data_IF_288650182938
#
_entry.id   IF_288650182938
#
_cell.length_a   1.000
_cell.length_b   1.000
_cell.length_c   1.000
_cell.angle_alpha   90.00
_cell.angle_beta   90.00
_cell.angle_gamma   90.00
#
_symmetry.space_group_name_H-M   'P 1'
#
loop_
_entity.id
_entity.type
_entity.pdbx_description
1 polymer ?
#
# COMPACT_ATOMS: atom_id res chain seq x y z
N UNK A 1 5.64 2.37 36.67
CA UNK A 1 4.60 2.94 36.43
C UNK A 1 3.70 2.73 35.29
N UNK A 2 2.81 3.18 35.19
CA UNK A 2 1.79 2.49 34.02
C UNK A 2 2.09 3.80 32.94
N UNK A 3 2.36 3.18 31.77
CA UNK A 3 2.67 4.02 30.07
C UNK A 3 1.18 3.77 29.62
N UNK A 4 0.54 5.09 29.35
CA UNK A 4 -0.62 5.03 28.60
C UNK A 4 -0.21 4.92 27.23
N UNK A 5 -0.82 4.93 26.39
CA UNK A 5 -1.07 4.66 24.92
C UNK A 5 -2.27 4.87 24.16
N UNK A 6 -2.04 6.28 23.68
CA UNK A 6 -3.64 6.29 22.91
C UNK A 6 -3.89 6.20 21.41
N UNK A 7 -4.63 4.84 21.09
CA UNK A 7 -5.17 4.85 20.17
C UNK A 7 -4.59 3.27 20.08
N UNK A 8 -5.49 2.56 19.51
CA UNK A 8 -5.47 0.59 19.47
C UNK A 8 -5.09 0.51 17.96
N UNK A 9 -4.28 1.22 16.96
CA UNK A 9 -3.97 1.30 15.84
C UNK A 9 -2.89 0.21 15.62
N UNK A 10 -2.56 -0.17 14.63
CA UNK A 10 -1.26 -0.80 14.70
C UNK A 10 0.09 -0.60 15.27
N UNK A 11 0.52 1.03 15.29
CA UNK A 11 1.08 1.42 16.05
C UNK A 11 1.59 1.05 17.01
N UNK A 12 0.07 1.81 18.22
CA UNK A 12 -0.04 1.59 19.37
C UNK A 12 0.08 0.54 19.82
N UNK A 13 0.08 -0.90 19.16
CA UNK A 13 -0.36 -2.53 19.84
C UNK A 13 1.05 -2.57 19.52
N UNK A 14 1.59 -2.25 18.14
CA UNK A 14 3.01 -3.10 17.55
C UNK A 14 3.88 -2.02 19.17
N UNK A 15 3.86 -0.73 19.80
CA UNK A 15 4.46 -0.23 21.05
C UNK A 15 4.09 -0.72 22.00
N UNK A 16 2.50 -1.04 22.38
CA UNK A 16 2.26 -1.83 23.55
C UNK A 16 3.55 -3.34 23.69
N UNK A 17 2.95 -4.34 22.32
CA UNK A 17 3.91 -5.33 22.47
C UNK A 17 5.31 -5.45 22.75
N UNK A 18 5.61 -4.19 22.65
CA UNK A 18 7.59 -3.96 22.57
C UNK A 18 7.59 -3.62 24.33
N UNK A 19 6.81 -3.14 24.50
CA UNK A 19 7.35 -2.53 25.89
C UNK A 19 7.41 -3.75 27.19
N UNK A 20 8.52 -3.34 27.50
CA UNK A 20 8.60 -4.58 28.84
C UNK A 20 7.72 -4.12 30.13
N UNK A 21 7.60 -2.70 30.22
CA UNK A 21 6.38 -1.72 31.27
C UNK A 21 5.00 -2.05 31.53
N UNK A 22 3.74 -2.02 32.54
CA UNK A 22 2.97 -1.92 32.65
C UNK A 22 2.44 -1.05 31.39
N UNK A 23 1.67 -1.56 30.54
CA UNK A 23 0.90 -0.57 29.51
C UNK A 23 -0.52 -0.66 29.21
N UNK A 24 -1.27 0.54 29.27
CA UNK A 24 -2.60 0.64 29.21
C UNK A 24 -2.72 1.47 27.92
N UNK A 25 -3.48 0.64 27.01
CA UNK A 25 -3.75 0.62 25.33
C UNK A 25 -5.48 2.06 25.22
N UNK A 26 -5.35 2.55 25.52
CA UNK A 26 -7.00 3.80 25.34
C UNK A 26 -7.28 3.74 23.56
N UNK A 27 -8.18 2.89 23.37
CA UNK A 27 -8.71 3.25 22.14
C UNK A 27 -10.32 3.54 22.42
N UNK A 28 -10.25 4.85 21.45
CA UNK A 28 -11.88 5.51 21.45
C UNK A 28 -12.82 4.48 20.42
N UNK A 29 -12.62 3.77 19.67
CA UNK A 29 -13.42 2.87 18.98
C UNK A 29 -14.08 1.74 20.00
N UNK A 30 -15.10 0.90 19.40
CA UNK A 30 -15.29 -0.79 20.01
C UNK A 30 -14.36 -1.55 19.43
N UNK A 31 -13.66 -1.23 18.69
CA UNK A 31 -12.78 -2.04 17.89
C UNK A 31 -11.51 -1.29 17.45
N UNK A 32 -10.43 -2.45 17.75
CA UNK A 32 -8.92 -2.25 17.92
C UNK A 32 -8.40 -2.49 15.99
N UNK A 33 -7.23 -2.20 15.40
CA UNK A 33 -6.37 -2.63 14.48
C UNK A 33 -7.06 -1.15 13.84
N UNK A 34 -7.14 0.35 14.25
CA UNK A 34 -7.46 1.05 13.19
C UNK A 34 -7.23 1.55 12.06
N UNK A 35 -7.17 1.79 10.89
CA UNK A 35 -7.10 1.85 9.72
C UNK A 35 -7.23 0.41 9.07
N UNK A 36 -6.10 -0.12 9.78
CA UNK A 36 -6.00 -2.41 9.55
C UNK A 36 -7.32 -2.76 10.13
N UNK A 37 -8.49 -2.16 11.07
CA UNK A 37 -9.31 -3.23 11.36
C UNK A 37 -10.73 -3.84 10.23
N UNK A 38 -10.84 -4.72 10.48
CA UNK A 38 -12.27 -5.46 9.25
C UNK A 38 -13.30 -5.45 10.03
N UNK A 39 -14.48 -4.88 9.11
CA UNK A 39 -15.95 -4.63 9.92
C UNK A 39 -16.42 -5.65 9.04
N UNK A 40 -17.58 -6.49 9.46
CA UNK A 40 -17.92 -7.48 9.53
C UNK A 40 -19.82 -6.77 8.93
N UNK A 41 -20.58 -7.00 7.20
CA UNK A 41 -21.30 -6.92 7.25
C UNK A 41 -22.52 -7.79 6.49
N UNK A 42 -23.73 -8.37 6.97
CA UNK A 42 -24.40 -9.59 6.13
C UNK A 42 -23.33 -10.45 5.70
N UNK A 43 -22.58 -10.61 7.09
CA UNK A 43 -21.82 -12.15 6.54
C UNK A 43 -20.29 -12.18 5.62
N UNK A 44 -19.94 -10.76 4.78
CA UNK A 44 -18.95 -10.23 4.12
C UNK A 44 -18.39 -9.35 5.05
N UNK A 45 -16.83 -9.62 5.14
CA UNK A 45 -15.63 -9.19 5.81
C UNK A 45 -15.23 -8.36 5.04
N UNK A 46 -15.23 -6.96 5.30
CA UNK A 46 -14.28 -5.73 4.39
C UNK A 46 -13.32 -4.97 5.61
N UNK A 47 -12.27 -4.92 4.64
CA UNK A 47 -11.16 -3.52 5.35
C UNK A 47 -11.72 -2.03 5.49
N UNK A 48 -11.86 -2.03 7.15
CA UNK A 48 -12.68 -0.82 7.60
C UNK A 48 -11.97 0.88 6.45
N UNK A 49 -10.13 0.47 6.18
CA UNK A 49 -10.22 1.60 5.20
C UNK A 49 -9.64 1.56 3.80
N UNK A 50 -9.85 0.87 3.22
CA UNK A 50 -9.71 0.29 2.42
C UNK A 50 -8.70 -1.01 2.03
N UNK A 51 -8.81 -1.71 0.98
CA UNK A 51 -8.14 -2.91 0.80
C UNK A 51 -6.45 -2.98 1.32
N UNK A 52 -6.07 -4.10 2.60
CA UNK A 52 -4.49 -4.18 2.82
C UNK A 52 -3.91 -5.62 2.75
N UNK A 53 -3.09 -5.64 2.15
CA UNK A 53 -2.27 -6.38 1.67
C UNK A 53 -0.61 -6.80 2.69
N UNK A 54 -0.56 -7.74 3.70
CA UNK A 54 1.08 -7.54 4.31
C UNK A 54 1.76 -8.38 3.50
N UNK A 55 3.04 -7.28 3.16
CA UNK A 55 4.06 -7.21 2.22
C UNK A 55 5.11 -6.82 3.22
N UNK A 56 6.20 -6.87 3.33
CA UNK A 56 8.24 -5.66 3.86
C UNK A 56 8.97 -6.44 3.61
N UNK A 57 9.47 -5.16 3.32
CA UNK A 57 11.17 -5.71 3.06
C UNK A 57 11.81 -6.26 4.03
N UNK A 58 11.74 -5.50 5.60
CA UNK A 58 12.25 -5.87 6.78
C UNK A 58 11.43 -7.61 6.85
N UNK A 59 12.19 -8.59 7.13
CA UNK A 59 12.29 -9.69 6.91
C UNK A 59 11.71 -9.95 8.79
N UNK A 60 11.93 -9.26 9.63
CA UNK A 60 11.93 -9.30 11.05
C UNK A 60 10.14 -8.85 11.48
N UNK A 61 10.05 -7.82 10.40
CA UNK A 61 8.70 -7.33 10.75
C UNK A 61 7.64 -8.44 10.03
N UNK A 62 8.19 -8.96 9.03
CA UNK A 62 7.17 -9.72 8.35
C UNK A 62 6.53 -10.82 9.41
N UNK A 63 7.98 -11.85 9.59
CA UNK A 63 7.96 -12.79 10.25
C UNK A 63 6.88 -12.68 11.62
N UNK A 64 7.08 -11.18 12.40
CA UNK A 64 6.75 -10.43 13.43
C UNK A 64 4.70 -10.76 13.13
N UNK A 65 4.48 -10.36 11.87
CA UNK A 65 3.05 -9.51 11.07
C UNK A 65 2.41 -11.11 10.89
N UNK A 66 3.14 -12.05 10.36
CA UNK A 66 3.10 -14.01 10.06
C UNK A 66 2.83 -14.79 11.24
N UNK A 67 3.94 -14.68 12.23
CA UNK A 67 3.62 -15.40 13.32
C UNK A 67 2.36 -14.74 14.45
N UNK A 68 2.06 -13.91 14.15
CA UNK A 68 1.01 -13.13 14.96
C UNK A 68 -0.53 -13.48 14.49
N UNK A 69 -0.33 -14.40 13.09
CA UNK A 69 -1.98 -14.33 12.56
C UNK A 69 -1.84 -16.17 12.65
N UNK A 70 -0.80 -17.32 12.93
CA UNK A 70 -0.73 -18.23 13.18
C UNK A 70 -1.03 -19.05 11.61
N UNK A 71 -2.07 -19.80 11.89
CA UNK A 71 -2.88 -20.44 10.69
C UNK A 71 -3.40 -19.60 9.82
N UNK A 72 -4.21 -18.42 10.00
CA UNK A 72 -4.58 -17.22 9.71
C UNK A 72 -3.86 -16.68 8.43
N UNK A 73 -3.20 -17.20 7.60
CA UNK A 73 -2.00 -16.82 6.62
C UNK A 73 -2.52 -16.90 5.44
N UNK A 74 -2.84 -16.19 3.93
CA UNK A 74 -3.33 -16.47 3.35
C UNK A 74 -1.90 -15.86 1.80
N UNK A 75 -1.62 -17.10 1.42
CA UNK A 75 -0.48 -15.78 0.49
C UNK A 75 -0.82 -16.19 -1.36
N UNK A 76 -1.08 -15.23 -2.07
CA UNK A 76 -1.27 -15.21 -3.56
C UNK A 76 0.07 -14.08 -4.05
N UNK A 77 0.25 -15.09 -5.08
CA UNK A 77 1.04 -14.00 -6.40
C UNK A 77 -0.12 -12.60 -6.41
N UNK A 78 0.72 -11.43 -6.45
CA UNK A 78 0.29 -10.09 -6.81
C UNK A 78 0.00 -10.04 -8.16
N UNK A 79 -1.24 -9.81 -8.62
CA UNK A 79 -2.03 -9.36 -9.95
C UNK A 79 -2.38 -8.15 -10.01
N UNK A 80 -2.14 -6.93 -9.99
CA UNK A 80 -2.86 -5.51 -10.20
C UNK A 80 -2.57 -4.55 -11.29
N UNK A 81 -4.16 -4.97 -11.61
CA UNK A 81 -4.26 -4.47 -12.94
C UNK A 81 -5.07 -2.82 -12.93
N UNK A 82 -4.60 -2.22 -14.01
CA UNK A 82 -4.83 -1.07 -13.95
C UNK A 82 -6.05 -0.96 -15.92
N UNK A 83 -7.32 -0.21 -15.16
CA UNK A 83 -8.48 -0.51 -16.12
C UNK A 83 -7.80 1.05 -17.26
N UNK A 84 -7.53 1.11 -18.55
CA UNK A 84 -7.22 2.05 -19.15
C UNK A 84 -7.72 1.85 -20.45
N UNK A 85 -9.18 2.64 -21.36
CA UNK A 85 -9.16 2.77 -22.07
C UNK A 85 -10.11 1.55 -22.61
N UNK A 86 -10.88 1.23 -21.50
CA UNK A 86 -11.33 -0.72 -22.52
C UNK A 86 -10.81 -1.87 -22.09
N UNK A 87 -9.55 -1.69 -21.39
CA UNK A 87 -8.79 -3.16 -21.63
C UNK A 87 -8.23 -2.63 -20.40
N UNK A 88 -7.27 -3.83 -19.47
CA UNK A 88 -6.50 -4.06 -18.32
C UNK A 88 -4.99 -4.21 -18.80
N UNK A 89 -4.54 -3.00 -18.46
CA UNK A 89 -3.27 -3.25 -18.23
C UNK A 89 -2.35 -3.53 -17.13
N UNK A 90 -1.44 -4.70 -17.19
CA UNK A 90 -0.47 -4.97 -15.98
C UNK A 90 -0.09 -3.70 -15.44
N UNK A 91 0.05 -3.59 -13.93
CA UNK A 91 0.64 -2.53 -13.13
C UNK A 91 2.47 -3.16 -13.32
N UNK A 92 3.16 -2.27 -13.11
CA UNK A 92 3.08 -1.47 -13.41
C UNK A 92 2.66 -0.82 -15.04
N UNK A 93 1.98 0.26 -14.69
CA UNK A 93 1.13 0.15 -15.88
C UNK A 93 2.70 1.10 -16.97
N UNK A 94 3.82 1.57 -16.87
CA UNK A 94 4.78 1.75 -17.50
C UNK A 94 5.71 0.65 -18.10
N UNK A 95 5.74 -0.31 -17.52
CA UNK A 95 5.83 -1.61 -17.86
C UNK A 95 5.10 -2.48 -18.74
N UNK A 96 4.04 -1.86 -19.59
CA UNK A 96 3.20 -2.38 -20.00
C UNK A 96 2.35 -1.86 -21.18
N UNK A 97 3.11 -0.97 -21.43
CA UNK A 97 3.33 -0.36 -22.89
C UNK A 97 2.75 -1.16 -23.71
N UNK A 98 3.11 -1.88 -23.91
CA UNK A 98 2.99 -3.23 -25.26
C UNK A 98 1.49 -3.87 -25.41
N UNK A 99 0.89 -3.64 -24.67
CA UNK A 99 -0.52 -3.58 -24.31
C UNK A 99 -1.47 -2.41 -24.66
N UNK A 100 -0.87 -1.59 -24.77
CA UNK A 100 -1.72 -0.18 -25.30
C UNK A 100 -1.96 0.04 -26.57
N UNK A 101 -3.05 0.54 -27.11
CA UNK A 101 -3.50 1.58 -28.38
C UNK A 101 -2.27 1.57 -29.04
N UNK A 102 -1.91 1.64 -29.88
CA UNK A 102 -0.49 2.02 -30.88
C UNK A 102 -0.13 3.34 -30.68
N UNK A 103 -1.42 4.41 -30.92
CA UNK A 103 -0.93 5.57 -30.78
C UNK A 103 -0.57 6.33 -29.04
N UNK A 104 -1.13 5.29 -27.80
CA UNK A 104 -1.01 5.69 -26.79
C UNK A 104 0.15 5.15 -26.36
N UNK A 105 0.82 4.06 -26.86
CA UNK A 105 2.13 3.21 -26.57
C UNK A 105 2.99 3.96 -27.43
N UNK A 106 2.95 4.92 -28.55
CA UNK A 106 3.95 5.86 -29.23
C UNK A 106 4.02 6.55 -28.35
N UNK A 107 2.69 7.69 -27.85
CA UNK A 107 3.00 8.70 -27.25
C UNK A 107 3.43 8.34 -26.04
N UNK A 108 3.51 7.49 -25.18
CA UNK A 108 4.17 7.15 -24.17
C UNK A 108 5.81 7.21 -24.31
N UNK A 109 6.45 6.08 -25.28
CA UNK A 109 7.56 5.69 -25.87
C UNK A 109 8.34 7.37 -26.32
N UNK A 110 7.63 7.93 -26.79
CA UNK A 110 7.94 9.57 -27.69
C UNK A 110 8.27 10.18 -26.38
N UNK A 111 7.40 10.57 -25.11
CA UNK A 111 6.93 11.50 -24.38
C UNK A 111 8.17 11.26 -23.50
N UNK A 112 8.46 10.13 -23.10
CA UNK A 112 9.91 9.51 -22.30
C UNK A 112 11.12 10.27 -23.10
N UNK A 113 11.38 9.49 -24.26
CA UNK A 113 12.63 9.81 -25.29
C UNK A 113 12.98 11.41 -25.33
N UNK A 114 12.14 11.65 -25.76
CA UNK A 114 12.16 13.72 -25.88
C UNK A 114 12.05 14.39 -24.66
N UNK A 115 12.17 14.11 -23.80
CA UNK A 115 11.52 14.35 -22.62
C UNK A 115 11.91 15.59 -22.02
N UNK A 116 11.35 16.89 -22.29
CA UNK A 116 11.80 18.17 -22.00
C UNK A 116 12.69 18.37 -20.44
N UNK A 117 11.71 17.55 -19.84
CA UNK A 117 11.91 17.70 -17.98
C UNK A 117 13.17 16.59 -17.80
N UNK A 118 13.70 16.24 -18.30
CA UNK A 118 14.65 14.51 -17.78
C UNK A 118 15.20 15.44 -16.83
N UNK A 119 16.04 16.43 -17.23
CA UNK A 119 17.33 17.45 -16.40
C UNK A 119 16.80 18.28 -14.83
N UNK A 120 15.40 18.23 -15.28
CA UNK A 120 14.94 18.92 -14.04
C UNK A 120 14.81 18.81 -12.66
N UNK A 121 15.08 19.73 -11.33
CA UNK A 121 14.66 19.15 -10.00
C UNK A 121 13.17 19.08 -9.85
N UNK A 122 12.82 18.00 -9.61
CA UNK A 122 11.37 18.47 -9.21
C UNK A 122 11.04 18.62 -7.93
N UNK A 123 10.06 19.78 -7.84
CA UNK A 123 9.41 20.44 -6.93
C UNK A 123 8.30 19.79 -6.14
N UNK A 124 7.84 19.09 -7.15
CA UNK A 124 6.97 18.47 -6.26
C UNK A 124 6.44 16.78 -7.17
N UNK A 125 5.36 15.75 -6.31
CA UNK A 125 5.06 14.73 -7.40
C UNK A 125 4.77 15.06 -8.55
N UNK A 126 4.11 15.86 -9.13
CA UNK A 126 3.83 15.71 -10.35
C UNK A 126 5.10 16.20 -11.75
N UNK A 127 5.67 16.97 -11.13
CA UNK A 127 6.70 17.25 -11.47
C UNK A 127 7.81 16.25 -11.60
N UNK A 128 8.28 15.80 -11.05
CA UNK A 128 8.80 14.22 -10.20
C UNK A 128 8.07 13.21 -11.79
N UNK A 129 6.86 12.69 -11.98
CA UNK A 129 5.80 12.42 -12.99
C UNK A 129 6.41 12.42 -14.03
N UNK A 130 6.70 14.37 -14.63
CA UNK A 130 6.79 14.24 -16.01
C UNK A 130 8.39 13.94 -16.09
N UNK A 131 9.47 14.74 -15.26
CA UNK A 131 10.36 13.93 -15.11
C UNK A 131 11.12 12.13 -15.61
N UNK A 132 10.24 11.64 -15.01
CA UNK A 132 10.13 10.51 -14.57
C UNK A 132 9.74 9.76 -15.98
N UNK A 133 8.55 9.83 -16.22
CA UNK A 133 8.31 9.10 -17.21
C UNK A 133 7.66 9.87 -18.63
N UNK A 134 7.81 11.26 -18.43
CA UNK A 134 7.27 11.82 -19.82
C UNK A 134 6.38 12.85 -19.37
N UNK A 135 5.55 13.50 -20.80
CA UNK A 135 3.94 13.83 -20.46
C UNK A 135 3.21 12.76 -21.38
#
# INVERSE_FOLDING_TARGET
MTIGILGGGISGISLAAQLDENVEVLEKRARIGGLCGSIIDQGFTFDAAGPHIMFSKNKEVLNLMVATLGDNVHQRRRENKIWFKGQLVKYPFENDLASLPKEDNFACIYGYIVNPHADEAPASLAQWSYKTFGE
#
